data_IF_285417900002
#
_entry.id   IF_285417900002
#
_cell.length_a   1.000
_cell.length_b   1.000
_cell.length_c   1.000
_cell.angle_alpha   90.00
_cell.angle_beta   90.00
_cell.angle_gamma   90.00
#
_symmetry.space_group_name_H-M   'P 1'
#
loop_
_entity.id
_entity.type
_entity.pdbx_description
1 polymer ?
#
# COMPACT_ATOMS: atom_id res chain seq x y z
N UNK A 1 -27.93 32.61 32.97
CA UNK A 1 -26.98 33.13 32.76
C UNK A 1 -25.89 32.08 33.31
N UNK A 2 -26.20 31.13 34.41
CA UNK A 2 -25.99 30.15 34.68
C UNK A 2 -25.40 28.61 33.59
N UNK A 3 -25.95 29.19 32.69
CA UNK A 3 -26.61 27.72 31.61
C UNK A 3 -25.44 27.81 30.53
N UNK A 4 -24.72 29.09 30.53
CA UNK A 4 -23.97 29.36 29.35
C UNK A 4 -23.06 28.64 29.48
N UNK A 5 -22.01 28.46 30.66
CA UNK A 5 -20.87 27.79 30.35
C UNK A 5 -20.92 26.52 30.01
N UNK A 6 -22.33 25.98 30.45
CA UNK A 6 -22.19 24.35 30.06
C UNK A 6 -22.39 24.32 28.92
N UNK A 7 -23.10 25.16 28.09
CA UNK A 7 -23.21 25.13 26.17
C UNK A 7 -21.99 24.90 25.77
N UNK A 8 -21.31 25.76 26.09
CA UNK A 8 -19.76 26.21 25.46
C UNK A 8 -19.16 24.52 25.47
N UNK A 9 -18.96 24.38 26.88
CA UNK A 9 -17.95 23.14 27.18
C UNK A 9 -18.32 22.03 26.32
N UNK A 10 -19.99 21.53 26.12
CA UNK A 10 -20.07 20.58 25.19
C UNK A 10 -19.64 20.67 23.84
N UNK A 11 -19.73 22.19 23.47
CA UNK A 11 -19.44 22.72 21.75
C UNK A 11 -18.06 21.90 21.67
N UNK A 12 -17.04 22.43 22.33
CA UNK A 12 -15.67 21.87 22.50
C UNK A 12 -14.93 20.90 22.09
N UNK A 13 -15.91 19.83 23.04
CA UNK A 13 -15.59 18.47 23.12
C UNK A 13 -16.17 17.72 21.90
N UNK A 14 -17.06 18.32 21.15
CA UNK A 14 -17.25 17.27 20.16
C UNK A 14 -16.36 17.98 18.83
N UNK A 15 -15.72 19.05 18.70
CA UNK A 15 -14.52 19.20 17.96
C UNK A 15 -13.33 18.70 18.72
N UNK A 16 -13.58 18.49 19.42
CA UNK A 16 -11.82 17.98 19.97
C UNK A 16 -11.76 16.32 19.15
N UNK A 17 -13.03 15.68 19.26
CA UNK A 17 -13.11 14.21 19.06
C UNK A 17 -13.16 14.11 17.33
N UNK A 18 -13.65 15.05 16.82
CA UNK A 18 -13.54 14.89 15.15
C UNK A 18 -11.81 15.10 14.81
N UNK A 19 -11.57 16.27 15.47
CA UNK A 19 -9.76 16.25 14.70
C UNK A 19 -9.20 14.81 15.38
N UNK A 20 -9.23 14.44 16.18
CA UNK A 20 -8.59 13.20 16.42
C UNK A 20 -8.60 12.42 15.49
N UNK A 21 -9.90 11.67 15.24
CA UNK A 21 -9.98 10.77 13.70
C UNK A 21 -9.76 11.17 12.73
N UNK A 22 -9.35 12.44 12.50
CA UNK A 22 -9.26 12.55 11.13
C UNK A 22 -7.30 12.91 10.95
N UNK A 23 -6.81 12.95 12.27
CA UNK A 23 -5.34 12.33 12.36
C UNK A 23 -5.22 10.86 12.41
N UNK A 24 -5.89 9.98 12.98
CA UNK A 24 -5.53 8.61 12.92
C UNK A 24 -5.80 7.88 11.27
N UNK A 25 -6.59 8.51 10.59
CA UNK A 25 -6.85 8.32 9.27
C UNK A 25 -6.01 8.61 8.59
N UNK A 26 -4.96 9.56 8.36
CA UNK A 26 -3.98 9.96 7.72
C UNK A 26 -2.98 8.93 8.08
N UNK A 27 -2.55 8.74 9.16
CA UNK A 27 -1.30 7.76 9.50
C UNK A 27 -1.89 6.18 8.87
N UNK A 28 -2.70 5.65 9.29
CA UNK A 28 -3.41 4.18 9.62
C UNK A 28 -4.28 3.82 8.18
N UNK A 29 -5.25 5.00 7.47
CA UNK A 29 -5.68 4.49 6.63
C UNK A 29 -5.24 4.55 4.61
N UNK A 30 -4.51 4.85 4.86
CA UNK A 30 -3.73 4.39 3.35
C UNK A 30 -3.67 2.94 2.58
N UNK A 31 -4.58 2.86 1.64
CA UNK A 31 -4.79 1.56 1.48
C UNK A 31 -3.59 0.43 0.85
N UNK A 32 -2.06 0.98 0.89
CA UNK A 32 -1.30 0.44 0.55
C UNK A 32 -0.46 -0.08 1.84
N UNK A 33 -0.45 1.00 2.99
CA UNK A 33 0.19 0.55 3.71
C UNK A 33 0.00 -0.80 4.25
N UNK A 34 1.08 -1.55 4.80
CA UNK A 34 1.46 -2.96 5.42
C UNK A 34 2.32 -3.61 4.25
N UNK A 35 2.24 -4.79 5.23
CA UNK A 35 3.07 -6.00 4.64
C UNK A 35 2.50 -7.02 3.52
N UNK A 36 2.70 -6.99 2.17
CA UNK A 36 1.69 -7.87 1.26
C UNK A 36 2.85 -9.11 0.80
N UNK A 37 2.30 -10.34 1.00
CA UNK A 37 2.64 -11.49 1.11
C UNK A 37 2.34 -12.15 -0.44
N UNK A 38 2.35 -13.28 -1.45
CA UNK A 38 2.08 -13.59 -2.29
C UNK A 38 3.33 -14.40 -3.18
N UNK A 39 3.09 -13.90 -4.69
CA UNK A 39 3.87 -14.84 -5.71
C UNK A 39 3.61 -14.26 -6.92
N UNK A 40 4.85 -14.09 -7.25
CA UNK A 40 4.76 -13.99 -8.95
C UNK A 40 5.30 -15.36 -9.91
N UNK A 41 5.16 -15.28 -11.58
CA UNK A 41 5.96 -16.24 -12.10
C UNK A 41 5.82 -15.79 -13.58
N UNK A 42 6.23 -16.55 -14.70
CA UNK A 42 5.66 -16.56 -15.94
C UNK A 42 5.07 -17.38 -16.38
N UNK A 43 4.52 -18.60 -15.40
CA UNK A 43 3.49 -19.31 -15.64
C UNK A 43 3.43 -20.00 -14.44
N UNK A 44 1.99 -20.85 -14.37
CA UNK A 44 1.52 -21.63 -12.96
C UNK A 44 2.32 -22.60 -12.42
N UNK A 45 3.38 -23.20 -12.85
CA UNK A 45 3.95 -24.12 -12.93
C UNK A 45 5.64 -23.71 -12.46
N UNK A 46 5.86 -21.92 -12.84
CA UNK A 46 7.21 -21.35 -12.24
C UNK A 46 6.47 -20.15 -11.20
N UNK A 47 6.41 -20.58 -10.07
CA UNK A 47 6.03 -19.60 -9.03
C UNK A 47 6.97 -19.37 -8.06
N UNK A 48 7.45 -17.94 -8.06
CA UNK A 48 8.51 -17.18 -7.00
C UNK A 48 7.54 -16.76 -5.91
N UNK A 49 7.57 -16.60 -4.13
CA UNK A 49 7.43 -16.26 -3.41
C UNK A 49 7.79 -14.70 -3.48
N UNK A 50 7.26 -13.62 -3.25
CA UNK A 50 7.69 -12.65 -3.22
C UNK A 50 7.01 -12.03 -1.68
N UNK A 51 7.55 -10.93 -1.04
CA UNK A 51 7.35 -10.02 -0.37
C UNK A 51 7.17 -8.42 -0.77
N UNK A 52 6.47 -7.88 0.08
CA UNK A 52 6.27 -6.28 -0.59
C UNK A 52 5.87 -5.66 0.56
N UNK A 53 6.66 -4.64 1.19
CA UNK A 53 6.64 -4.20 2.48
C UNK A 53 6.22 -2.30 1.75
N UNK A 54 5.04 -2.06 2.13
CA UNK A 54 4.89 -0.72 1.47
C UNK A 54 4.49 0.81 2.85
N UNK A 55 4.92 1.84 2.73
CA UNK A 55 4.58 2.56 4.43
C UNK A 55 4.01 3.42 3.17
N UNK A 56 3.77 5.00 3.77
CA UNK A 56 3.02 5.84 3.72
C UNK A 56 3.52 6.90 4.52
N UNK A 57 4.20 8.13 3.91
CA UNK A 57 5.23 8.97 4.45
C UNK A 57 4.82 10.38 5.21
N UNK A 58 3.24 10.54 4.55
CA UNK A 58 2.40 11.45 4.48
C UNK A 58 2.37 12.53 3.00
N UNK A 59 3.12 12.01 2.11
CA UNK A 59 3.98 12.51 1.14
C UNK A 59 3.65 11.52 -0.36
N UNK A 60 4.64 10.22 -0.07
CA UNK A 60 4.94 9.42 -0.79
C UNK A 60 4.76 8.02 -0.22
N UNK A 61 4.65 7.04 -0.87
CA UNK A 61 4.83 5.16 -1.19
C UNK A 61 6.24 5.13 -1.07
N UNK A 62 6.51 4.87 0.35
CA UNK A 62 8.15 4.14 0.47
C UNK A 62 7.60 2.38 0.55
N UNK A 63 8.66 1.43 0.53
CA UNK A 63 9.15 0.64 1.01
C UNK A 63 9.97 -0.48 0.17
N UNK A 64 9.82 -1.72 0.07
CA UNK A 64 10.92 -2.15 -0.99
C UNK A 64 10.49 -3.46 -1.01
N UNK A 65 10.50 -4.83 -2.19
CA UNK A 65 10.26 -5.68 -2.85
C UNK A 65 11.43 -6.81 -2.24
N UNK A 66 10.92 -7.99 -1.94
CA UNK A 66 11.70 -9.12 -1.52
C UNK A 66 11.57 -10.12 -2.58
N UNK A 67 12.25 -10.10 -3.44
CA UNK A 67 11.29 -11.77 -4.50
C UNK A 67 12.08 -12.75 -3.92
N UNK A 68 13.27 -12.48 -3.39
CA UNK A 68 14.27 -13.92 -2.47
C UNK A 68 14.41 -13.51 -1.23
N UNK A 69 15.75 -13.43 -0.58
CA UNK A 69 16.16 -13.25 0.56
C UNK A 69 17.13 -11.60 0.21
N UNK A 70 16.73 -10.65 -0.55
CA UNK A 70 17.29 -9.57 -0.89
C UNK A 70 16.19 -8.54 -0.75
N UNK A 71 16.35 -7.75 -0.11
CA UNK A 71 15.45 -6.19 0.05
C UNK A 71 15.49 -4.92 -0.78
N UNK A 72 14.60 -4.80 -1.41
CA UNK A 72 15.03 -3.88 -2.46
C UNK A 72 13.98 -2.82 -2.33
N UNK A 73 14.82 -1.77 -2.43
CA UNK A 73 14.14 -0.57 -1.89
C UNK A 73 13.18 0.03 -3.39
N UNK A 74 12.05 0.61 -3.64
CA UNK A 74 11.47 1.28 -4.59
C UNK A 74 11.98 2.46 -5.20
N UNK A 75 12.84 2.34 -6.23
CA UNK A 75 13.01 3.51 -6.64
C UNK A 75 11.49 4.97 -7.38
N UNK A 76 10.64 4.25 -7.63
CA UNK A 76 8.88 4.42 -7.79
C UNK A 76 8.01 4.15 -7.25
N UNK A 77 7.00 4.73 -6.65
CA UNK A 77 5.64 4.31 -6.03
C UNK A 77 4.38 5.14 -6.53
N UNK A 78 4.09 4.07 -7.42
CA UNK A 78 1.94 5.01 -7.44
C UNK A 78 1.13 4.33 -7.09
N UNK A 79 0.01 5.45 -6.67
CA UNK A 79 -0.98 4.76 -6.54
C UNK A 79 -1.78 5.84 -7.39
N UNK A 80 -2.97 5.47 -8.34
CA UNK A 80 -4.29 5.85 -9.05
C UNK A 80 -5.59 5.56 -8.14
N UNK A 81 -6.19 6.62 -7.64
CA UNK A 81 -7.22 5.93 -7.10
C UNK A 81 -8.24 6.16 -7.99
N UNK A 82 -8.24 6.89 -9.45
CA UNK A 82 -9.26 6.79 -10.19
C UNK A 82 -9.97 5.41 -11.18
N UNK A 83 -8.72 4.90 -10.91
CA UNK A 83 -9.04 3.55 -10.93
C UNK A 83 -8.60 1.93 -10.06
N UNK A 84 -7.89 2.40 -9.25
CA UNK A 84 -7.15 1.79 -7.81
C UNK A 84 -5.85 1.04 -8.50
N UNK A 85 -5.20 0.94 -9.71
CA UNK A 85 -3.98 0.73 -10.03
C UNK A 85 -2.36 1.38 -8.88
N UNK A 86 -1.84 0.14 -9.20
CA UNK A 86 -0.48 0.38 -8.41
C UNK A 86 0.69 0.69 -9.42
N UNK A 87 1.31 1.39 -9.63
CA UNK A 87 2.93 1.08 -9.89
C UNK A 87 3.93 1.42 -9.23
N UNK A 88 5.15 -0.04 -9.22
CA UNK A 88 6.27 0.03 -8.73
C UNK A 88 7.27 0.07 -9.35
N UNK A 89 8.54 0.47 -9.17
CA UNK A 89 9.69 0.39 -9.50
C UNK A 89 10.87 -0.16 -8.81
N UNK A 90 11.83 -0.96 -8.94
CA UNK A 90 12.66 -0.63 -8.50
C UNK A 90 13.84 -1.32 -8.83
N UNK A 91 15.35 -1.10 -8.60
CA UNK A 91 16.16 -1.34 -9.38
C UNK A 91 17.12 -2.21 -8.09
N UNK A 92 18.17 -3.25 -8.92
CA UNK A 92 18.82 -3.97 -8.16
C UNK A 92 20.06 -4.15 -9.18
N UNK A 93 21.42 -3.85 -8.97
CA UNK A 93 22.46 -3.65 -9.97
C UNK A 93 21.97 -3.44 -11.70
N UNK A 94 21.89 -4.31 -12.04
CA UNK A 94 21.56 -4.10 -13.58
C UNK A 94 20.09 -4.67 -13.97
N UNK A 95 19.30 -5.10 -12.84
CA UNK A 95 17.68 -5.36 -13.43
C UNK A 95 16.53 -4.62 -12.71
N UNK A 96 16.30 -4.42 -13.59
CA UNK A 96 15.26 -3.15 -13.14
C UNK A 96 14.06 -4.07 -12.80
N UNK A 97 13.14 -3.91 -11.57
CA UNK A 97 12.06 -4.28 -11.68
C UNK A 97 10.52 -3.52 -11.77
N UNK A 98 9.52 -4.13 -12.56
CA UNK A 98 8.40 -3.30 -12.63
C UNK A 98 7.04 -3.82 -12.82
N UNK A 99 6.41 -3.34 -11.35
CA UNK A 99 5.10 -4.01 -11.23
C UNK A 99 3.56 -3.44 -11.18
N UNK A 100 3.00 -3.64 -12.23
CA UNK A 100 1.94 -3.19 -12.36
C UNK A 100 0.34 -3.55 -11.96
N UNK A 101 0.07 -3.17 -10.98
CA UNK A 101 -1.40 -4.12 -11.02
C UNK A 101 -2.39 -3.27 -10.91
N UNK A 102 -3.57 -4.00 -10.12
CA UNK A 102 -4.44 -3.49 -9.33
C UNK A 102 -5.51 -4.09 -8.50
N UNK A 103 -5.56 -3.23 -7.42
CA UNK A 103 -6.33 -3.60 -5.73
C UNK A 103 -7.44 -4.24 -6.31
N UNK A 104 -7.53 -5.26 -5.65
CA UNK A 104 -8.85 -6.01 -5.46
C UNK A 104 -9.58 -5.96 -4.08
N UNK A 105 -10.48 -6.40 -3.70
CA UNK A 105 -11.35 -6.51 -2.19
C UNK A 105 -10.77 -4.74 -1.70
N UNK A 106 -11.00 -3.85 -2.45
CA UNK A 106 -10.64 -2.94 -1.33
C UNK A 106 -11.08 -2.82 0.03
N UNK A 107 -12.24 -2.84 -0.03
CA UNK A 107 -13.03 -3.09 1.22
C UNK A 107 -13.12 -4.08 2.58
N UNK A 108 -11.91 -5.44 1.61
CA UNK A 108 -11.62 -6.31 2.54
C UNK A 108 -10.36 -5.99 3.76
N UNK A 109 -10.11 -7.00 4.76
CA UNK A 109 -9.06 -7.02 5.38
C UNK A 109 -8.35 -7.58 4.89
N UNK A 110 -8.68 -8.56 3.36
CA UNK A 110 -7.69 -9.55 2.73
C UNK A 110 -7.73 -8.92 1.28
N UNK A 111 -7.40 -7.74 1.29
CA UNK A 111 -7.24 -6.72 0.07
C UNK A 111 -5.96 -7.32 -0.87
N UNK A 112 -5.98 -7.53 -2.29
CA UNK A 112 -4.92 -8.19 -2.95
C UNK A 112 -3.98 -7.01 -4.08
N UNK A 113 -3.13 -7.37 -4.76
CA UNK A 113 -3.08 -6.65 -5.86
C UNK A 113 -2.75 -7.87 -6.85
N UNK A 114 -3.44 -7.51 -8.40
CA UNK A 114 -2.48 -8.66 -9.08
C UNK A 114 -2.79 -7.79 -10.52
N UNK A 115 -1.83 -8.57 -10.93
CA UNK A 115 -1.35 -7.52 -12.88
C UNK A 115 0.13 -8.46 -13.29
N UNK A 116 1.07 -7.45 -13.88
CA UNK A 116 2.55 -8.07 -13.91
C UNK A 116 3.50 -7.50 -13.48
N UNK A 117 4.64 -8.47 -13.49
CA UNK A 117 5.49 -8.53 -12.87
C UNK A 117 6.91 -8.42 -14.14
N UNK A 118 7.65 -7.93 -13.75
CA UNK A 118 8.66 -7.49 -15.15
C UNK A 118 9.77 -7.51 -14.43
N UNK A 119 10.84 -8.54 -14.58
CA UNK A 119 12.13 -8.39 -14.07
C UNK A 119 13.20 -8.98 -15.04
N UNK A 120 13.96 -7.75 -15.01
CA UNK A 120 14.93 -8.07 -16.48
C UNK A 120 14.02 -8.44 -17.56
N UNK A 121 14.52 -9.20 -18.24
CA UNK A 121 13.87 -9.80 -19.37
C UNK A 121 13.09 -10.96 -19.24
N UNK A 122 12.31 -11.10 -17.79
CA UNK A 122 11.55 -11.81 -17.62
C UNK A 122 10.62 -10.92 -17.36
N UNK A 123 8.62 -11.93 -17.52
CA UNK A 123 7.80 -11.33 -17.59
C UNK A 123 6.65 -12.15 -17.03
N UNK A 124 5.83 -11.67 -16.18
CA UNK A 124 4.92 -12.99 -15.37
C UNK A 124 4.00 -11.78 -14.87
N UNK A 125 3.09 -13.22 -14.10
CA UNK A 125 1.99 -12.12 -13.40
C UNK A 125 1.90 -12.76 -11.96
N UNK A 126 1.26 -11.89 -11.15
CA UNK A 126 1.54 -11.58 -9.35
C UNK A 126 0.47 -11.34 -8.76
N UNK A 127 0.15 -11.97 -8.06
CA UNK A 127 -0.82 -11.86 -6.62
C UNK A 127 -0.44 -12.05 -5.38
N UNK A 128 -0.35 -10.65 -5.20
CA UNK A 128 0.03 -10.61 -3.13
C UNK A 128 -1.22 -10.16 -2.42
N UNK A 129 -1.23 -10.51 -1.35
CA UNK A 129 -2.80 -10.21 -0.23
C UNK A 129 -1.60 -9.85 0.89
N UNK A 130 -2.65 -8.65 0.79
CA UNK A 130 -2.34 -7.80 2.71
C UNK A 130 -2.29 -8.56 3.68
N UNK A 131 -1.19 -8.89 4.64
CA UNK A 131 -1.45 -9.42 5.95
C UNK A 131 -1.86 -8.73 6.75
#
# INVERSE_FOLDING_TARGET
MKTFPLVLVCVLGLTGVAAGQSALNEGQGHPLKGIWIGDWGPDKAKRTPVLIEMNWDGKAITGSISPDADKIAFTKADLNTANWTVHLEAQAGATKYVIDGKIENLGSLSRSIVGTWTQGNQKGDFKITKQ
#
